data_IF_242483532264
#
_entry.id   IF_242483532264
#
_cell.length_a   1.000
_cell.length_b   1.000
_cell.length_c   1.000
_cell.angle_alpha   90.00
_cell.angle_beta   90.00
_cell.angle_gamma   90.00
#
_symmetry.space_group_name_H-M   'P 1'
#
loop_
_entity.id
_entity.type
_entity.pdbx_description
1 polymer ?
#
# COMPACT_ATOMS: atom_id res chain seq x y z
N UNK A 1 -12.03 -24.56 -1.95
CA UNK A 1 -11.18 -23.31 -0.97
C UNK A 1 -12.16 -23.12 -0.42
N UNK A 2 -12.93 -22.53 0.87
CA UNK A 2 -13.61 -22.30 1.35
C UNK A 2 -13.61 -20.55 1.71
N UNK A 3 -12.48 -19.90 1.41
CA UNK A 3 -12.07 -18.79 1.39
C UNK A 3 -12.04 -18.07 0.02
N UNK A 4 -12.76 -17.30 -0.38
CA UNK A 4 -13.54 -16.64 -1.75
C UNK A 4 -12.58 -15.87 -2.28
N UNK A 5 -12.66 -14.87 -1.25
CA UNK A 5 -11.67 -13.44 -1.50
C UNK A 5 -10.47 -13.25 -0.54
N UNK A 6 -9.50 -12.51 -0.77
CA UNK A 6 -9.13 -11.88 0.41
C UNK A 6 -8.77 -10.03 0.01
N UNK A 7 -9.28 -9.19 1.06
CA UNK A 7 -9.23 -8.24 1.08
C UNK A 7 -7.93 -7.70 1.93
N UNK A 8 -6.93 -7.29 1.33
CA UNK A 8 -5.34 -6.60 2.17
C UNK A 8 -5.78 -5.28 2.26
N UNK A 9 -5.68 -4.90 3.18
CA UNK A 9 -5.37 -3.65 3.52
C UNK A 9 -3.68 -2.96 3.93
N UNK A 10 -3.79 -2.33 1.98
CA UNK A 10 -2.31 -1.88 2.04
C UNK A 10 -2.34 -0.44 2.24
N UNK A 11 -1.41 0.40 1.95
CA UNK A 11 -1.73 2.05 1.83
C UNK A 11 -1.21 2.73 0.46
N UNK A 12 -1.20 4.05 1.02
CA UNK A 12 -0.81 5.09 -0.68
C UNK A 12 0.95 5.00 -0.57
N UNK A 13 1.36 4.68 0.69
CA UNK A 13 2.95 4.25 0.57
C UNK A 13 2.95 3.48 -0.14
N UNK A 14 2.57 2.06 -0.82
CA UNK A 14 3.07 1.51 -1.65
C UNK A 14 2.71 2.11 -3.32
N UNK A 15 2.09 3.08 -3.65
CA UNK A 15 1.78 3.65 -4.27
C UNK A 15 2.57 5.06 -4.98
N UNK A 16 2.35 6.24 -4.24
CA UNK A 16 2.87 7.27 -4.49
C UNK A 16 4.10 7.71 -4.22
N UNK A 17 5.12 7.05 -4.19
CA UNK A 17 6.39 7.37 -4.14
C UNK A 17 7.42 6.51 -5.30
N UNK A 18 7.37 7.34 -6.69
CA UNK A 18 8.30 6.13 -7.72
C UNK A 18 8.73 7.77 -8.08
N UNK A 19 9.23 8.67 -7.20
CA UNK A 19 9.90 9.90 -7.79
C UNK A 19 9.37 11.12 -8.42
N UNK A 20 8.24 10.51 -9.23
CA UNK A 20 7.67 11.90 -10.16
C UNK A 20 7.05 12.75 -8.64
N UNK A 21 7.26 14.47 -9.16
CA UNK A 21 6.82 15.00 -8.27
C UNK A 21 5.36 15.07 -8.08
N UNK A 22 4.76 15.56 -6.87
CA UNK A 22 3.33 15.38 -6.73
C UNK A 22 2.66 17.09 -6.51
N UNK A 23 2.79 17.25 -7.86
CA UNK A 23 2.25 18.59 -7.91
C UNK A 23 0.92 18.58 -8.30
N UNK A 24 -0.23 20.15 -8.14
CA UNK A 24 -1.56 20.29 -8.19
C UNK A 24 -2.11 19.36 -9.52
N UNK A 25 -1.46 19.28 -10.94
CA UNK A 25 -1.90 18.49 -11.85
C UNK A 25 -1.84 17.22 -12.24
N UNK A 26 -1.02 16.81 -10.58
CA UNK A 26 -0.28 15.17 -10.82
C UNK A 26 -1.71 14.44 -10.40
N UNK A 27 -2.43 13.66 -11.29
CA UNK A 27 -3.04 12.56 -10.53
C UNK A 27 -2.18 11.07 -10.79
N UNK A 28 -2.16 10.89 -9.13
CA UNK A 28 -1.76 9.78 -8.96
C UNK A 28 -2.82 9.03 -8.88
N UNK A 29 -2.85 7.60 -9.68
CA UNK A 29 -3.86 6.41 -9.73
C UNK A 29 -3.30 4.86 -9.34
N UNK A 30 -3.79 3.87 -9.23
CA UNK A 30 -3.49 2.91 -8.93
C UNK A 30 -2.46 1.88 -10.34
N UNK A 31 -2.28 2.75 -11.15
CA UNK A 31 -0.85 2.59 -11.80
C UNK A 31 0.15 2.69 -11.90
N UNK A 32 0.03 3.58 -10.95
CA UNK A 32 1.60 3.71 -9.79
C UNK A 32 1.91 2.67 -8.62
N UNK A 33 3.35 2.91 -8.77
CA UNK A 33 4.15 1.99 -7.86
C UNK A 33 5.12 2.79 -7.25
N UNK A 34 5.41 2.75 -5.81
CA UNK A 34 6.66 2.99 -5.34
C UNK A 34 7.67 2.63 -5.51
N UNK A 35 9.02 3.25 -5.70
CA UNK A 35 10.28 3.21 -5.88
C UNK A 35 10.72 2.65 -4.00
N UNK A 36 10.73 1.41 -3.87
CA UNK A 36 11.17 0.98 -2.17
C UNK A 36 12.43 1.32 -2.22
N UNK A 37 13.96 1.19 -3.26
CA UNK A 37 14.99 1.12 -3.41
C UNK A 37 15.15 2.89 -3.22
N UNK A 38 14.52 3.76 -3.82
CA UNK A 38 14.74 5.25 -3.31
C UNK A 38 14.21 5.67 -2.24
N UNK A 39 13.15 5.20 -1.69
CA UNK A 39 12.56 5.50 -0.54
C UNK A 39 13.84 4.55 0.23
N UNK A 40 14.38 3.34 0.62
CA UNK A 40 15.08 3.12 1.45
C UNK A 40 16.47 4.17 1.30
N UNK A 41 16.97 4.45 0.27
CA UNK A 41 17.88 5.55 0.80
C UNK A 41 17.39 6.70 1.28
N UNK A 42 16.12 7.41 1.17
CA UNK A 42 15.70 7.99 1.89
C UNK A 42 15.47 7.62 3.54
N UNK A 43 15.30 6.85 3.78
CA UNK A 43 15.47 6.08 5.60
C UNK A 43 13.59 6.10 5.68
N UNK A 44 12.61 6.30 4.32
CA UNK A 44 11.41 6.37 4.40
C UNK A 44 10.77 5.01 5.14
N UNK A 45 11.23 3.97 6.19
CA UNK A 45 10.94 3.04 6.25
C UNK A 45 9.56 2.08 6.31
N UNK A 46 8.79 2.76 6.86
CA UNK A 46 7.26 2.72 7.00
C UNK A 46 6.70 2.28 5.14
N UNK A 47 7.43 3.25 4.27
CA UNK A 47 7.03 3.32 3.13
C UNK A 47 7.43 2.10 2.43
N UNK A 48 8.66 1.64 2.49
CA UNK A 48 9.55 0.45 2.19
C UNK A 48 8.83 -0.71 2.61
N UNK A 49 8.55 -0.79 3.70
CA UNK A 49 7.48 -1.80 4.40
C UNK A 49 6.08 -1.89 4.19
N UNK A 50 5.49 -1.38 3.55
CA UNK A 50 4.18 -1.32 3.11
C UNK A 50 4.13 -1.33 1.43
N UNK A 51 5.20 -1.54 0.30
CA UNK A 51 5.69 -1.22 -0.69
C UNK A 51 5.63 -2.84 -0.50
N UNK A 52 6.68 -3.43 -0.11
CA UNK A 52 7.45 -4.75 -0.54
C UNK A 52 6.50 -5.41 0.21
N UNK A 53 5.49 -5.70 1.61
CA UNK A 53 4.21 -6.15 1.83
C UNK A 53 3.60 -6.20 0.52
N UNK A 54 2.95 -5.42 -0.03
CA UNK A 54 1.94 -5.05 -1.06
C UNK A 54 2.21 -6.47 -2.44
N UNK A 55 3.73 -6.14 -2.49
CA UNK A 55 4.29 -6.66 -3.47
C UNK A 55 4.25 -8.17 -3.43
N UNK A 56 4.72 -8.55 -2.01
CA UNK A 56 5.02 -9.97 -1.49
C UNK A 56 3.02 -10.49 -1.33
N UNK A 57 2.47 -9.59 -1.12
CA UNK A 57 1.15 -10.53 -1.37
C UNK A 57 0.40 -10.42 -2.85
N UNK A 58 0.81 -9.95 -3.56
CA UNK A 58 0.75 -10.19 -5.20
C UNK A 58 1.13 -11.06 -5.70
N UNK A 59 2.54 -11.38 -5.52
CA UNK A 59 2.94 -12.93 -5.91
C UNK A 59 2.89 -13.62 -4.82
N UNK A 60 2.06 -14.28 -3.74
CA UNK A 60 1.38 -14.92 -3.43
C UNK A 60 0.49 -14.97 -4.02
N UNK A 61 -0.37 -14.04 -3.91
CA UNK A 61 -1.34 -14.29 -4.43
C UNK A 61 -1.61 -15.37 -5.96
N UNK A 62 -0.49 -15.10 -7.09
CA UNK A 62 -0.59 -15.33 -8.07
C UNK A 62 -0.03 -16.75 -8.18
N UNK A 63 0.76 -17.10 -7.57
CA UNK A 63 1.55 -18.15 -6.85
C UNK A 63 0.25 -19.64 -6.55
N UNK A 64 -0.34 -18.85 -5.61
CA UNK A 64 -1.33 -19.86 -5.31
C UNK A 64 -3.06 -19.67 -5.58
N UNK A 65 -3.27 -18.81 -7.00
CA UNK A 65 -4.02 -19.05 -7.41
C UNK A 65 -5.59 -18.32 -6.46
N UNK A 66 -4.97 -17.23 -5.52
CA UNK A 66 -5.42 -16.61 -4.77
C UNK A 66 -6.64 -15.21 -5.55
N UNK A 67 -7.60 -15.46 -5.37
CA UNK A 67 -8.18 -13.59 -5.55
C UNK A 67 -7.94 -12.62 -4.36
N UNK A 68 -7.00 -11.92 -4.98
CA UNK A 68 -6.71 -10.67 -4.17
C UNK A 68 -7.11 -9.29 -4.75
N UNK A 69 -7.82 -8.59 -3.38
CA UNK A 69 -7.49 -7.06 -3.65
C UNK A 69 -7.09 -6.73 -2.85
N UNK A 70 -6.48 -4.98 -2.81
CA UNK A 70 -5.73 -4.56 -1.69
C UNK A 70 -7.18 -2.96 -1.22
N UNK A 71 -7.03 -2.29 -0.77
CA UNK A 71 -7.43 -0.96 -0.53
C UNK A 71 -6.24 -0.20 0.20
N UNK A 72 -6.15 0.71 -0.31
CA UNK A 72 -4.40 1.48 -0.39
C UNK A 72 -4.94 3.25 0.26
N UNK A 73 -5.39 3.17 1.62
CA UNK A 73 -6.04 4.17 1.99
C UNK A 73 -4.14 5.59 2.70
N UNK A 74 -4.77 6.40 2.63
CA UNK A 74 -3.66 7.43 2.45
C UNK A 74 -3.87 7.90 4.58
N UNK A 75 -4.06 8.84 4.94
CA UNK A 75 -4.00 9.49 6.37
C UNK A 75 -5.88 9.13 6.78
N UNK A 76 -6.07 8.17 7.46
CA UNK A 76 -7.65 7.97 7.84
C UNK A 76 -7.54 8.38 9.38
N UNK A 77 -8.89 9.15 9.33
CA UNK A 77 -9.33 9.99 10.44
C UNK A 77 -10.67 10.33 10.64
N UNK A 78 -11.28 10.01 12.12
CA UNK A 78 -12.56 9.88 12.18
C UNK A 78 -12.38 9.66 13.68
N UNK A 79 -13.76 9.64 14.05
CA UNK A 79 -14.16 8.89 15.53
C UNK A 79 -13.07 7.90 16.46
N UNK A 80 -13.00 8.07 17.12
CA UNK A 80 -12.04 6.95 17.76
C UNK A 80 -13.82 5.65 17.89
N UNK A 81 -13.03 4.45 18.27
CA UNK A 81 -14.33 3.63 18.62
C UNK A 81 -13.55 3.04 20.32
N UNK A 82 -11.96 3.64 20.11
CA UNK A 82 -12.05 3.25 22.03
C UNK A 82 -11.19 4.60 22.31
N UNK A 83 -11.10 4.25 24.06
CA UNK A 83 -11.37 6.06 24.66
C UNK A 83 -9.86 6.63 24.49
N UNK A 84 -9.12 5.99 24.21
CA UNK A 84 -7.76 6.89 23.88
C UNK A 84 -6.42 6.24 22.53
N UNK A 85 -5.76 6.72 22.25
CA UNK A 85 -4.73 6.27 21.19
C UNK A 85 -3.94 5.33 21.77
N UNK A 86 -3.35 4.64 21.46
CA UNK A 86 -2.78 3.61 21.97
C UNK A 86 -1.39 3.54 21.57
#
# INVERSE_FOLDING_TARGET
>A
PSVKRVVLTSSIASVAYNGTPLTPDVVVDETWWTNAEACKQMQLWYVVAKTLAEEAAWNLAKEKGLDLVTITPAMVVGPLLQPTLN
#
